data_IF_427746426857
#
_entry.id   IF_427746426857
#
_cell.length_a   1.000
_cell.length_b   1.000
_cell.length_c   1.000
_cell.angle_alpha   90.00
_cell.angle_beta   90.00
_cell.angle_gamma   90.00
#
_symmetry.space_group_name_H-M   'P 1'
#
loop_
_entity.id
_entity.type
_entity.pdbx_description
1 polymer ?
#
# COMPACT_ATOMS: atom_id res chain seq x y z
N UNK A 1 -16.35 -12.01 -7.93
CA UNK A 1 -16.06 -10.67 -8.58
C UNK A 1 -15.79 -9.65 -7.09
N UNK A 2 -14.82 -9.54 -6.19
CA UNK A 2 -14.42 -8.73 -5.50
C UNK A 2 -13.28 -7.23 -5.69
N UNK A 3 -12.84 -7.02 -7.18
CA UNK A 3 -12.31 -5.75 -7.33
C UNK A 3 -12.87 -5.32 -8.27
N UNK A 4 -13.06 -3.97 -8.42
CA UNK A 4 -13.63 -3.35 -9.98
C UNK A 4 -12.86 -2.22 -9.86
N UNK A 5 -11.89 -2.20 -11.15
CA UNK A 5 -10.77 -1.05 -11.42
C UNK A 5 -11.58 0.30 -11.65
N UNK A 6 -11.34 1.27 -11.21
CA UNK A 6 -11.78 2.88 -11.64
C UNK A 6 -11.07 3.57 -12.47
N UNK A 7 -10.15 3.99 -11.88
CA UNK A 7 -8.58 4.15 -13.22
C UNK A 7 -7.53 3.99 -12.39
N UNK A 8 -6.35 3.83 -13.42
CA UNK A 8 -5.20 3.08 -13.28
C UNK A 8 -4.24 3.78 -14.18
N UNK A 9 -2.83 4.23 -13.93
CA UNK A 9 -1.51 4.37 -14.57
C UNK A 9 -0.60 3.88 -14.14
N UNK A 10 0.42 3.40 -15.04
CA UNK A 10 1.81 3.10 -14.69
C UNK A 10 2.46 3.67 -15.08
N UNK A 11 3.85 3.99 -14.53
CA UNK A 11 5.00 4.79 -14.90
C UNK A 11 5.86 3.98 -14.67
N UNK A 12 7.16 4.45 -15.17
CA UNK A 12 8.61 4.37 -15.02
C UNK A 12 9.66 5.14 -14.07
N UNK A 13 10.12 4.52 -13.36
CA UNK A 13 11.88 5.35 -13.20
C UNK A 13 12.81 4.72 -13.57
N UNK A 14 13.62 5.02 -14.02
CA UNK A 14 15.13 4.29 -14.84
C UNK A 14 16.32 4.83 -14.13
N UNK A 15 16.66 4.16 -13.15
CA UNK A 15 18.09 4.70 -12.81
C UNK A 15 19.43 4.77 -13.69
N UNK A 16 19.86 5.83 -14.49
CA UNK A 16 20.92 5.45 -15.42
C UNK A 16 22.28 5.74 -14.95
N UNK A 17 22.74 6.57 -13.51
CA UNK A 17 23.46 6.32 -13.08
C UNK A 17 22.96 6.64 -10.81
N UNK A 18 24.17 7.02 -10.24
CA UNK A 18 23.76 7.01 -9.17
C UNK A 18 22.88 8.26 -8.30
N UNK A 19 22.72 9.43 -9.65
CA UNK A 19 21.84 10.55 -9.46
C UNK A 19 21.18 11.06 -10.36
N UNK A 20 21.06 10.31 -11.44
CA UNK A 20 19.97 10.02 -12.23
C UNK A 20 19.07 9.32 -12.31
N UNK A 21 17.68 9.95 -12.11
CA UNK A 21 16.62 8.91 -12.44
C UNK A 21 15.49 9.09 -13.48
N UNK A 22 15.35 9.34 -14.88
CA UNK A 22 14.57 9.34 -15.89
C UNK A 22 12.90 9.00 -15.44
N UNK A 23 12.24 9.87 -15.81
CA UNK A 23 11.05 9.34 -16.12
C UNK A 23 10.53 9.16 -16.91
N UNK A 24 9.27 7.93 -17.65
CA UNK A 24 8.62 7.66 -18.29
C UNK A 24 7.44 7.45 -17.99
N UNK A 25 6.96 8.62 -18.56
CA UNK A 25 5.40 8.83 -17.90
C UNK A 25 4.34 8.40 -19.35
N UNK A 26 3.29 7.25 -19.00
CA UNK A 26 2.27 6.92 -19.95
C UNK A 26 1.57 8.45 -20.16
N UNK A 27 1.11 8.40 -21.55
CA UNK A 27 0.11 9.15 -22.19
C UNK A 27 -1.58 9.07 -21.90
N UNK A 28 -1.60 7.96 -21.62
CA UNK A 28 -3.28 7.60 -21.38
C UNK A 28 -3.21 6.68 -20.15
N UNK A 29 -4.58 6.46 -19.22
CA UNK A 29 -4.90 5.26 -18.26
C UNK A 29 -4.79 4.54 -19.40
N UNK A 30 -4.72 2.85 -18.45
CA UNK A 30 -4.36 2.05 -18.89
C UNK A 30 -5.80 1.37 -18.85
N UNK A 31 -6.66 0.57 -19.87
CA UNK A 31 -8.01 -0.14 -19.84
C UNK A 31 -7.73 -1.02 -18.98
N UNK A 32 -8.86 -1.52 -17.71
CA UNK A 32 -8.87 -2.82 -17.23
C UNK A 32 -9.50 -3.76 -17.87
N UNK A 33 -8.37 -3.84 -18.76
CA UNK A 33 -8.47 -5.78 -19.35
C UNK A 33 -8.22 -6.81 -18.26
N UNK A 34 -8.66 -7.91 -19.24
CA UNK A 34 -8.74 -9.13 -17.66
C UNK A 34 -7.30 -9.40 -16.80
N UNK A 35 -6.24 -9.19 -17.46
CA UNK A 35 -4.88 -8.84 -17.74
C UNK A 35 -4.19 -7.95 -16.86
N UNK A 36 -4.76 -6.83 -16.65
CA UNK A 36 -4.52 -5.45 -15.77
C UNK A 36 -5.51 -5.44 -13.99
N UNK A 37 -6.65 -6.53 -14.66
CA UNK A 37 -7.62 -6.49 -13.51
C UNK A 37 -6.87 -7.73 -12.54
N UNK A 38 -6.23 -8.92 -13.16
CA UNK A 38 -5.41 -10.03 -12.67
C UNK A 38 -4.37 -9.69 -11.65
N UNK A 39 -3.53 -8.50 -12.46
CA UNK A 39 -2.44 -7.98 -11.68
C UNK A 39 -3.20 -7.21 -10.52
N UNK A 40 -3.81 -6.80 -10.90
CA UNK A 40 -4.20 -5.20 -9.51
C UNK A 40 -4.75 -6.19 -8.53
N UNK A 41 -5.91 -7.54 -9.19
CA UNK A 41 -6.26 -8.34 -7.70
C UNK A 41 -5.20 -9.65 -7.14
N UNK A 42 -3.92 -9.39 -7.81
CA UNK A 42 -2.68 -10.55 -6.89
C UNK A 42 -2.18 -9.23 -6.44
N UNK A 43 -1.62 -7.68 -7.16
CA UNK A 43 -0.83 -7.37 -5.85
C UNK A 43 -2.02 -6.62 -4.15
N UNK A 44 -2.90 -6.65 -4.64
CA UNK A 44 -3.98 -6.13 -3.66
C UNK A 44 -4.26 -7.42 -2.61
N UNK A 45 -4.08 -8.94 -3.24
CA UNK A 45 -4.08 -9.92 -2.40
C UNK A 45 -2.48 -10.37 -1.42
N UNK A 46 -1.41 -9.93 -2.02
CA UNK A 46 0.26 -9.78 -1.66
C UNK A 46 0.05 -9.05 -0.71
N UNK A 47 -0.54 -7.84 -1.06
CA UNK A 47 -0.60 -6.59 -0.26
C UNK A 47 -1.18 -6.64 1.23
N UNK A 48 -2.54 -7.38 1.11
CA UNK A 48 -3.42 -7.65 2.65
C UNK A 48 -2.88 -8.61 3.25
N UNK A 49 -1.94 -9.66 2.42
CA UNK A 49 -1.26 -10.93 3.49
C UNK A 49 0.12 -10.56 4.05
N UNK A 50 0.63 -9.30 3.80
CA UNK A 50 1.52 -8.72 4.35
C UNK A 50 1.04 -7.82 5.56
N UNK A 51 1.80 -8.00 6.46
CA UNK A 51 2.35 -7.19 7.70
C UNK A 51 2.18 -5.24 7.24
N UNK A 52 1.33 -4.36 8.01
CA UNK A 52 1.39 -3.37 7.64
C UNK A 52 1.54 -2.24 8.97
N UNK A 53 2.25 -1.39 8.58
CA UNK A 53 2.01 0.13 9.46
C UNK A 53 0.76 0.98 9.01
N UNK A 54 0.06 1.62 9.97
CA UNK A 54 -0.78 2.68 9.94
C UNK A 54 -0.20 4.29 9.74
N UNK A 55 -0.76 4.61 8.60
CA UNK A 55 -0.11 5.90 8.69
C UNK A 55 -1.27 7.19 8.76
N UNK A 56 -1.18 8.57 8.49
CA UNK A 56 -1.75 9.24 7.81
C UNK A 56 -1.39 10.55 7.36
N UNK A 57 -1.69 11.40 6.44
CA UNK A 57 -0.91 12.25 5.87
C UNK A 57 -0.58 13.63 7.07
N UNK A 58 0.62 14.34 6.91
CA UNK A 58 0.75 15.33 7.67
C UNK A 58 0.06 16.50 7.25
N UNK A 59 -0.29 17.58 7.84
CA UNK A 59 -0.96 18.20 7.12
C UNK A 59 -0.58 19.36 6.42
N UNK A 60 0.96 19.26 5.94
CA UNK A 60 1.77 19.75 4.88
C UNK A 60 1.76 18.86 3.35
N UNK A 61 1.06 17.74 3.69
CA UNK A 61 1.10 16.81 2.77
C UNK A 61 0.62 17.12 1.09
N UNK A 62 1.62 17.37 0.65
CA UNK A 62 1.16 17.88 -0.85
C UNK A 62 0.55 16.78 -1.85
N UNK A 63 0.49 16.05 -1.24
CA UNK A 63 0.08 14.43 -2.46
C UNK A 63 -1.81 14.30 -2.09
N UNK A 64 -1.45 14.36 -0.32
CA UNK A 64 -2.98 14.60 0.07
C UNK A 64 -3.87 16.17 -0.57
N UNK A 65 -2.91 16.92 -0.68
CA UNK A 65 -3.39 17.98 -1.50
C UNK A 65 -4.26 18.12 -3.11
N UNK A 66 -3.01 17.61 -3.34
CA UNK A 66 -3.59 17.01 -4.71
C UNK A 66 -4.91 15.85 -5.31
N UNK A 67 -4.71 14.43 -4.17
CA UNK A 67 -5.17 13.83 -4.24
C UNK A 67 -6.84 14.34 -4.09
N UNK A 68 -7.20 15.17 -2.98
CA UNK A 68 -8.66 15.98 -2.39
C UNK A 68 -8.57 16.79 -3.74
N UNK A 69 -8.17 17.60 -4.74
CA UNK A 69 -8.86 18.42 -5.83
C UNK A 69 -8.54 17.00 -6.55
N UNK A 70 -7.98 15.59 -7.05
CA UNK A 70 -8.25 14.99 -8.22
C UNK A 70 -9.91 14.21 -7.94
N UNK A 71 -9.56 14.26 -6.29
CA UNK A 71 -11.45 13.54 -6.02
C UNK A 71 -12.32 14.79 -6.34
N UNK A 72 -12.05 15.68 -5.97
CA UNK A 72 -13.32 16.87 -6.37
C UNK A 72 -13.34 17.35 -7.69
N UNK A 73 -12.53 16.74 -8.88
CA UNK A 73 -12.79 16.29 -10.18
C UNK A 73 -12.26 17.88 -10.49
N UNK A 74 -11.32 18.43 -10.28
CA UNK A 74 -10.58 19.71 -10.38
C UNK A 74 -9.36 19.11 -10.65
N UNK A 75 -8.72 18.10 -11.04
CA UNK A 75 -7.87 17.57 -11.50
C UNK A 75 -8.05 16.07 -11.85
N UNK A 76 -7.65 15.63 -13.45
CA UNK A 76 -7.71 14.59 -13.92
C UNK A 76 -6.20 13.57 -13.01
N UNK A 77 -7.07 12.17 -12.99
CA UNK A 77 -6.24 11.16 -12.54
C UNK A 77 -4.57 10.98 -12.97
N UNK A 78 -4.75 11.36 -14.32
CA UNK A 78 -3.41 10.65 -15.19
C UNK A 78 -2.33 11.71 -14.69
N UNK A 79 -3.37 13.30 -14.89
CA UNK A 79 -2.30 14.65 -14.49
C UNK A 79 -1.86 14.28 -12.92
N UNK A 80 -2.45 14.20 -12.15
CA UNK A 80 -2.24 13.59 -10.71
C UNK A 80 -1.23 12.48 -10.45
N UNK A 81 -1.05 11.43 -11.46
CA UNK A 81 -0.57 10.04 -11.47
C UNK A 81 1.18 10.73 -11.29
N UNK A 82 0.96 11.52 -12.78
CA UNK A 82 2.25 11.87 -13.72
C UNK A 82 2.62 12.97 -12.63
N UNK A 83 2.47 13.84 -11.85
CA UNK A 83 2.88 14.75 -11.01
C UNK A 83 3.41 14.13 -9.62
N UNK A 84 2.83 13.06 -9.34
CA UNK A 84 3.12 12.18 -8.01
C UNK A 84 4.33 11.87 -8.47
N UNK A 85 4.28 10.83 -9.65
CA UNK A 85 5.54 10.81 -9.96
C UNK A 85 6.51 11.32 -10.19
N UNK A 86 6.44 12.46 -9.97
CA UNK A 86 7.58 13.48 -10.53
C UNK A 86 8.28 13.95 -9.44
N UNK A 87 7.14 13.99 -8.04
CA UNK A 87 7.75 14.17 -7.20
C UNK A 87 8.48 13.01 -6.23
N UNK A 88 7.89 11.80 -6.15
CA UNK A 88 8.42 10.30 -6.20
C UNK A 88 10.12 10.34 -6.77
N UNK A 89 10.28 10.86 -7.65
CA UNK A 89 11.42 11.20 -8.61
C UNK A 89 12.86 11.89 -7.51
N UNK A 90 11.91 13.26 -7.19
CA UNK A 90 13.13 14.21 -6.52
C UNK A 90 12.96 13.63 -4.89
N UNK A 91 12.30 12.83 -4.58
CA UNK A 91 12.40 12.34 -3.48
C UNK A 91 13.47 11.19 -3.40
N UNK A 92 13.36 10.34 -3.97
CA UNK A 92 14.24 9.02 -4.61
C UNK A 92 15.85 9.28 -4.75
N UNK A 93 16.07 10.54 -5.41
CA UNK A 93 17.64 11.02 -5.87
C UNK A 93 18.10 11.46 -4.61
N UNK A 94 17.72 11.21 -3.75
CA UNK A 94 17.91 11.76 -2.01
C UNK A 94 18.77 10.78 -1.12
N UNK A 95 18.04 9.46 -1.97
CA UNK A 95 18.44 8.32 -1.06
C UNK A 95 19.22 7.56 -2.41
N UNK A 96 20.65 7.41 -1.95
CA UNK A 96 21.72 6.68 -3.57
C UNK A 96 21.34 4.93 -3.83
N UNK A 97 20.69 4.36 -2.70
CA UNK A 97 20.20 2.93 -3.13
C UNK A 97 18.65 2.52 -3.56
N UNK A 98 17.91 4.11 -4.03
CA UNK A 98 16.92 4.20 -4.21
C UNK A 98 17.77 3.33 -5.78
N UNK A 99 16.69 2.13 -6.07
CA UNK A 99 16.42 1.99 -7.67
C UNK A 99 15.62 2.17 -7.81
N UNK A 100 15.08 1.97 -9.53
CA UNK A 100 13.86 2.89 -10.35
C UNK A 100 13.28 1.58 -10.44
N UNK A 101 11.90 1.63 -10.82
CA UNK A 101 11.30 0.37 -11.10
C UNK A 101 9.47 1.42 -11.47
N UNK A 102 8.23 0.00 -11.98
CA UNK A 102 7.35 0.52 -11.91
C UNK A 102 6.45 1.31 -11.16
N UNK A 103 6.08 2.27 -11.40
CA UNK A 103 5.17 3.08 -9.83
C UNK A 103 3.95 3.23 -10.83
N UNK A 104 2.70 2.41 -9.87
CA UNK A 104 1.88 1.91 -9.67
C UNK A 104 1.04 3.09 -9.25
N UNK A 105 -0.37 3.64 -9.81
CA UNK A 105 -1.44 4.25 -9.13
C UNK A 105 -3.11 3.46 -9.74
N UNK A 106 -3.06 3.06 -8.79
CA UNK A 106 -4.60 2.22 -9.01
C UNK A 106 -5.98 3.10 -7.99
N UNK A 107 -6.69 3.36 -8.28
CA UNK A 107 -7.97 3.73 -7.82
C UNK A 107 -9.07 2.55 -8.12
N UNK A 108 -9.34 2.00 -6.99
CA UNK A 108 -10.15 0.62 -7.40
C UNK A 108 -11.25 0.87 -5.92
N UNK A 109 -12.17 -0.42 -6.30
CA UNK A 109 -12.99 -0.49 -5.29
C UNK A 109 -12.98 -2.20 -4.74
N UNK A 110 -13.10 -2.45 -3.98
CA UNK A 110 -13.14 -3.51 -3.39
C UNK A 110 -13.93 -3.38 -2.04
N UNK A 111 -15.14 -4.89 -1.36
CA UNK A 111 -15.53 -4.88 -0.85
C UNK A 111 -16.60 -3.13 -0.62
N UNK A 112 -17.22 -2.85 -1.26
CA UNK A 112 -17.91 -1.32 -1.54
C UNK A 112 -17.17 -0.14 -0.68
N UNK A 113 -15.37 -0.38 -0.51
CA UNK A 113 -14.57 0.62 -0.32
C UNK A 113 -13.90 1.47 -1.31
N UNK A 114 -13.44 2.37 -1.33
CA UNK A 114 -12.74 2.83 -2.72
C UNK A 114 -11.05 2.80 -2.25
N UNK A 115 -10.15 2.79 -2.92
CA UNK A 115 -9.02 2.31 -2.10
C UNK A 115 -8.05 3.17 -3.37
N UNK A 116 -7.21 4.28 -2.86
CA UNK A 116 -5.34 4.24 -3.76
C UNK A 116 -4.93 3.60 -3.53
N UNK A 117 -4.16 2.73 -4.46
CA UNK A 117 -3.11 1.88 -4.13
C UNK A 117 -2.05 2.34 -4.58
N UNK A 118 -1.04 3.05 -4.53
CA UNK A 118 0.31 3.45 -4.58
C UNK A 118 1.44 2.57 -4.38
N UNK A 119 2.24 1.86 -5.42
CA UNK A 119 3.46 1.14 -5.74
C UNK A 119 4.50 1.42 -6.60
N UNK A 120 5.84 0.93 -6.01
CA UNK A 120 7.13 1.18 -6.88
C UNK A 120 7.01 -0.62 -6.94
N UNK A 121 7.46 -1.18 -8.09
CA UNK A 121 7.19 -2.48 -8.24
C UNK A 121 8.66 -2.55 -9.27
N UNK A 122 9.35 -3.48 -8.81
CA UNK A 122 10.49 -3.87 -9.68
C UNK A 122 9.90 -4.89 -11.10
N UNK A 123 10.69 -4.68 -11.89
CA UNK A 123 10.66 -5.57 -13.26
C UNK A 123 11.93 -6.20 -13.20
N UNK A 124 11.60 -7.35 -13.12
CA UNK A 124 12.83 -8.26 -13.08
C UNK A 124 13.11 -9.24 -14.35
N UNK A 125 13.95 -9.74 -14.77
CA UNK A 125 15.10 -10.64 -16.38
C UNK A 125 14.50 -11.97 -15.47
N UNK A 126 14.26 -12.89 -16.76
CA UNK A 126 14.51 -13.85 -16.42
C UNK A 126 14.49 -14.93 -18.03
N UNK A 127 14.06 -16.23 -17.90
CA UNK A 127 14.10 -16.59 -19.35
C UNK A 127 12.88 -17.55 -19.65
N UNK A 128 12.22 -17.95 -20.46
CA UNK A 128 11.17 -18.07 -20.90
C UNK A 128 11.15 -19.35 -22.21
N UNK A 129 11.02 -20.22 -21.93
CA UNK A 129 11.10 -21.25 -23.32
C UNK A 129 9.52 -21.41 -24.00
N UNK A 130 9.61 -20.90 -25.10
CA UNK A 130 9.09 -20.62 -26.07
C UNK A 130 8.41 -22.67 -26.62
N UNK A 131 6.96 -22.03 -27.21
CA UNK A 131 6.56 -23.29 -27.88
C UNK A 131 7.56 -24.21 -29.02
N UNK A 132 8.69 -23.73 -29.38
CA UNK A 132 9.25 -24.16 -30.25
C UNK A 132 10.60 -25.21 -29.18
N UNK A 133 10.60 -24.68 -27.86
CA UNK A 133 11.60 -24.84 -27.26
C UNK A 133 12.90 -24.23 -26.84
N UNK A 134 13.20 -23.27 -27.80
CA UNK A 134 13.90 -21.88 -27.57
C UNK A 134 13.49 -20.89 -26.44
N UNK A 135 14.88 -20.77 -26.06
CA UNK A 135 15.21 -20.35 -24.35
C UNK A 135 15.39 -18.51 -25.04
N UNK A 136 14.13 -17.49 -24.64
CA UNK A 136 14.42 -16.55 -24.82
C UNK A 136 14.25 -15.25 -23.22
N UNK A 137 14.79 -14.20 -23.62
CA UNK A 137 14.60 -13.07 -22.39
C UNK A 137 13.64 -12.80 -22.15
N UNK A 138 12.47 -12.35 -21.03
CA UNK A 138 11.27 -12.28 -20.30
C UNK A 138 11.52 -11.22 -19.21
N UNK A 139 11.09 -10.07 -19.29
CA UNK A 139 10.75 -9.76 -18.33
C UNK A 139 9.51 -9.48 -17.07
N UNK A 140 9.25 -9.16 -16.30
CA UNK A 140 8.37 -9.65 -15.69
C UNK A 140 8.39 -8.51 -14.27
N UNK A 141 6.95 -8.64 -13.73
CA UNK A 141 6.78 -7.40 -12.78
C UNK A 141 6.86 -8.30 -11.61
N UNK A 142 7.87 -8.18 -10.36
CA UNK A 142 7.76 -8.82 -9.08
C UNK A 142 6.71 -8.42 -8.12
N UNK A 143 5.68 -8.49 -8.23
CA UNK A 143 4.46 -8.45 -7.71
C UNK A 143 4.12 -9.00 -5.94
N UNK A 144 5.24 -10.55 -5.63
CA UNK A 144 5.09 -10.91 -4.99
C UNK A 144 6.35 -10.75 -4.07
N UNK A 145 7.11 -9.96 -4.19
CA UNK A 145 8.25 -8.79 -3.62
C UNK A 145 7.85 -7.81 -3.35
N UNK A 146 7.10 -7.70 -3.55
CA UNK A 146 6.24 -6.06 -3.69
C UNK A 146 6.69 -5.08 -2.41
N UNK A 147 7.57 -4.63 -1.75
CA UNK A 147 7.91 -4.05 -0.68
C UNK A 147 7.65 -2.35 -0.57
N UNK A 148 7.55 -1.81 -1.46
CA UNK A 148 7.34 -0.30 -1.59
C UNK A 148 5.61 0.12 -2.55
N UNK A 149 4.68 -0.41 -1.22
CA UNK A 149 3.53 -0.21 -1.26
C UNK A 149 2.95 0.60 -0.69
N UNK A 150 1.63 1.69 -0.86
CA UNK A 150 0.98 1.88 0.26
C UNK A 150 -0.29 2.34 -0.19
N UNK A 151 -1.52 2.15 0.43
CA UNK A 151 -2.97 2.41 0.32
C UNK A 151 -3.69 2.71 1.20
N UNK A 152 -4.38 3.85 0.44
CA UNK A 152 -5.41 4.59 1.18
C UNK A 152 -6.75 4.61 0.78
N UNK A 153 -6.99 4.53 2.17
CA UNK A 153 -9.06 4.05 1.87
C UNK A 153 -9.72 5.40 1.82
N UNK A 154 -10.25 5.91 0.78
CA UNK A 154 -10.36 6.84 0.54
C UNK A 154 -11.84 7.45 1.06
N UNK A 155 -12.51 6.33 1.23
CA UNK A 155 -13.99 6.09 1.86
C UNK A 155 -13.53 6.73 3.67
N UNK A 156 -12.92 5.59 3.95
CA UNK A 156 -12.52 6.22 5.56
C UNK A 156 -11.88 8.00 5.71
N UNK A 157 -10.91 8.60 4.78
CA UNK A 157 -9.95 9.43 4.87
C UNK A 157 -11.20 10.55 4.54
N UNK A 158 -12.36 10.21 3.40
CA UNK A 158 -13.33 11.53 3.16
C UNK A 158 -14.59 11.60 4.34
N UNK A 159 -14.62 10.71 5.20
CA UNK A 159 -15.74 10.21 5.87
C UNK A 159 -15.56 10.39 7.22
N UNK A 160 -14.62 10.27 7.66
CA UNK A 160 -13.98 10.32 9.07
C UNK A 160 -13.02 11.08 9.55
N UNK A 161 -13.30 12.19 10.01
CA UNK A 161 -11.86 13.47 9.74
C UNK A 161 -11.04 12.81 11.06
N UNK A 162 -11.62 12.60 11.98
CA UNK A 162 -10.51 12.02 13.43
C UNK A 162 -9.79 10.70 13.58
N UNK A 163 -9.43 9.65 11.47
CA UNK A 163 -9.58 9.02 11.74
C UNK A 163 -7.96 9.24 11.48
N UNK A 164 -7.23 8.55 11.94
CA UNK A 164 -5.61 7.89 11.96
C UNK A 164 -5.17 6.86 11.23
N UNK A 165 -5.99 6.13 10.76
CA UNK A 165 -6.12 4.84 9.97
C UNK A 165 -6.15 4.12 8.55
N UNK A 166 -6.56 5.73 8.02
CA UNK A 166 -7.03 5.46 6.80
C UNK A 166 -5.60 4.95 5.88
N UNK A 167 -4.88 5.62 6.08
CA UNK A 167 -3.63 4.87 5.41
C UNK A 167 -2.80 3.94 5.74
N UNK A 168 -2.32 2.80 4.97
CA UNK A 168 -1.63 1.56 5.60
C UNK A 168 -0.81 1.81 4.45
N UNK A 169 0.54 0.68 4.73
CA UNK A 169 2.11 1.09 4.02
C UNK A 169 2.98 -0.32 4.39
N UNK A 170 4.06 -1.37 3.44
CA UNK A 170 4.67 -2.00 4.17
C UNK A 170 6.15 -1.67 4.74
N UNK A 171 6.28 -1.84 5.93
CA UNK A 171 7.42 -1.64 6.73
C UNK A 171 8.18 -2.58 6.01
N UNK A 172 8.98 -1.54 5.33
CA UNK A 172 10.47 -2.69 4.68
C UNK A 172 10.95 -3.85 5.47
N UNK A 173 11.67 -4.76 4.66
CA UNK A 173 11.98 -6.05 5.10
C UNK A 173 13.44 -5.77 6.10
N UNK A 174 14.05 -4.68 5.39
CA UNK A 174 15.54 -4.32 5.52
C UNK A 174 15.95 -3.08 5.63
N UNK A 175 16.26 -2.58 7.51
CA UNK A 175 16.41 -1.23 7.68
C UNK A 175 15.38 0.19 7.40
N UNK A 176 15.12 0.76 8.69
CA UNK A 176 13.80 1.96 7.96
C UNK A 176 13.96 2.53 7.08
N UNK A 177 15.42 2.39 6.10
CA UNK A 177 15.29 3.36 4.99
C UNK A 177 14.82 3.24 4.09
N UNK A 178 13.99 2.28 3.47
CA UNK A 178 13.11 2.16 1.90
C UNK A 178 11.98 2.43 2.35
N UNK A 179 11.24 2.81 3.50
CA UNK A 179 10.30 3.20 3.72
C UNK A 179 10.17 4.75 4.47
N UNK A 180 11.44 5.17 4.71
CA UNK A 180 11.64 6.57 5.27
C UNK A 180 10.98 7.47 3.96
N UNK A 181 11.89 7.06 2.72
CA UNK A 181 11.94 8.22 1.39
C UNK A 181 10.22 7.51 1.30
N UNK A 182 9.99 7.05 1.41
CA UNK A 182 8.08 6.66 0.58
C UNK A 182 7.37 7.58 1.73
N UNK A 183 7.60 7.40 2.75
CA UNK A 183 6.48 8.11 3.86
C UNK A 183 6.61 9.68 3.92
N UNK A 184 8.45 9.87 2.96
CA UNK A 184 8.26 11.67 2.96
C UNK A 184 7.76 11.55 1.57
N UNK A 185 7.62 10.87 0.34
CA UNK A 185 7.08 11.17 -0.80
C UNK A 185 5.87 11.24 -0.63
N UNK A 186 5.05 10.78 0.38
CA UNK A 186 3.33 10.33 0.96
C UNK A 186 3.18 11.32 1.00
N UNK A 187 3.90 12.65 2.20
CA UNK A 187 4.24 13.37 3.10
C UNK A 187 3.35 13.16 4.38
N UNK A 188 3.47 11.79 4.36
CA UNK A 188 2.55 10.92 6.03
C UNK A 188 3.73 10.62 7.24
N UNK A 189 3.33 10.05 8.04
CA UNK A 189 3.55 9.82 9.44
C UNK A 189 2.57 8.67 10.27
N UNK A 190 3.87 7.56 10.59
CA UNK A 190 2.86 6.45 11.19
C UNK A 190 2.35 7.65 12.13
N UNK A 191 0.70 6.49 12.08
CA UNK A 191 -0.26 7.10 12.98
C UNK A 191 -0.69 6.52 14.81
N UNK A 192 0.01 5.00 14.48
CA UNK A 192 -0.47 4.18 15.14
C UNK A 192 1.16 3.42 16.00
N UNK A 193 1.32 3.63 16.91
CA UNK A 193 2.06 2.07 17.52
C UNK A 193 1.62 1.11 18.00
N UNK A 194 1.49 0.38 17.27
CA UNK A 194 1.02 -0.80 17.34
C UNK A 194 0.99 -2.05 18.52
N UNK A 195 2.32 -1.38 18.92
CA UNK A 195 2.52 -2.59 19.76
C UNK A 195 2.10 -1.59 21.64
N UNK A 196 1.90 -0.36 21.21
CA UNK A 196 1.18 0.27 22.23
C UNK A 196 0.00 -0.12 22.39
N UNK A 197 -0.85 -0.25 20.74
CA UNK A 197 -2.09 -0.59 20.85
C UNK A 197 -2.77 -1.59 21.12
N UNK A 198 -1.79 -2.80 21.18
CA UNK A 198 -1.43 -4.19 21.41
C UNK A 198 -1.72 -4.38 22.79
N UNK A 199 -0.95 -3.37 23.67
CA UNK A 199 -1.05 -3.54 24.51
C UNK A 199 -2.51 -3.27 25.18
N UNK A 200 -2.64 -1.98 24.73
CA UNK A 200 -4.17 -1.05 25.56
C UNK A 200 -5.15 -2.44 25.63
N UNK A 201 -5.36 -3.07 24.15
CA UNK A 201 -6.41 -4.02 23.82
C UNK A 201 -5.74 -5.17 24.82
N UNK A 202 -4.48 -5.70 25.38
CA UNK A 202 -4.58 -6.69 26.28
C UNK A 202 -5.12 -6.52 27.50
N UNK A 203 -4.26 -5.26 27.93
CA UNK A 203 -4.95 -5.21 29.48
C UNK A 203 -6.67 -4.72 29.50
N UNK A 204 -7.22 -4.18 28.46
CA UNK A 204 -8.30 -3.79 28.29
C UNK A 204 -9.17 -5.46 28.63
N UNK A 205 -8.74 -6.25 27.93
CA UNK A 205 -9.19 -7.83 28.37
C UNK A 205 -8.46 -8.29 29.71
N UNK A 206 -7.54 -8.43 30.13
CA UNK A 206 -7.15 -8.24 31.27
C UNK A 206 -7.98 -7.69 32.22
N UNK A 207 -8.15 -6.30 32.19
CA UNK A 207 -9.56 -5.27 33.48
C UNK A 207 -10.55 -6.26 33.34
N UNK A 208 -11.32 -6.75 31.90
CA UNK A 208 -12.48 -7.23 31.84
C UNK A 208 -12.48 -8.66 32.45
N UNK A 209 -11.67 -9.57 31.96
CA UNK A 209 -11.67 -10.71 32.77
C UNK A 209 -11.56 -10.74 34.68
N UNK A 210 -10.93 -9.92 34.74
CA UNK A 210 -10.21 -9.52 36.49
C UNK A 210 -12.21 -8.70 36.99
N UNK A 211 -12.46 -8.46 36.62
CA UNK A 211 -13.99 -7.52 36.88
C UNK A 211 -15.15 -8.97 36.62
N UNK A 212 -14.81 -9.29 35.64
CA UNK A 212 -15.54 -10.65 35.88
C UNK A 212 -15.60 -11.58 36.81
N UNK A 213 -14.36 -11.54 37.43
CA UNK A 213 -13.59 -12.47 38.78
C UNK A 213 -13.21 -14.06 37.82
N UNK A 214 -12.88 -14.15 36.46
CA UNK A 214 -12.85 -15.13 35.85
C UNK A 214 -11.56 -16.13 36.34
N UNK A 215 -11.79 -17.29 36.21
CA UNK A 215 -10.79 -18.68 36.95
C UNK A 215 -9.77 -17.94 35.79
N UNK A 216 -7.86 -18.76 36.33
CA UNK A 216 -7.33 -18.65 35.14
C UNK A 216 -7.14 -19.37 34.18
N UNK A 217 -8.47 -20.37 34.17
CA UNK A 217 -8.37 -21.40 32.58
C UNK A 217 -9.37 -20.69 31.33
N UNK A 218 -10.22 -19.29 32.63
CA UNK A 218 -11.53 -18.96 31.78
C UNK A 218 -10.92 -17.25 31.29
N UNK A 219 -9.46 -16.97 31.95
CA UNK A 219 -9.09 -15.93 31.04
C UNK A 219 -8.24 -16.26 30.13
N UNK A 220 -7.72 -17.28 30.02
CA UNK A 220 -6.72 -18.40 29.11
C UNK A 220 -7.53 -18.27 28.02
N UNK A 221 -8.56 -18.75 27.97
CA UNK A 221 -9.81 -18.87 26.65
C UNK A 221 -10.11 -17.56 26.44
N UNK A 222 -10.70 -16.69 27.33
CA UNK A 222 -11.19 -15.75 26.55
C UNK A 222 -9.69 -14.66 25.55
N UNK A 223 -8.61 -14.66 26.20
CA UNK A 223 -7.19 -14.17 25.42
C UNK A 223 -7.59 -14.64 24.24
N UNK A 224 -7.57 -16.43 24.42
CA UNK A 224 -7.08 -17.10 22.78
C UNK A 224 -8.51 -17.07 22.02
N UNK A 225 -9.37 -16.48 22.34
CA UNK A 225 -10.79 -16.07 21.55
C UNK A 225 -10.61 -14.74 20.96
N UNK A 226 -10.15 -13.69 21.74
CA UNK A 226 -9.88 -12.36 21.17
C UNK A 226 -8.45 -12.50 20.20
N UNK A 227 -7.61 -13.50 20.27
CA UNK A 227 -6.72 -13.38 19.47
C UNK A 227 -7.19 -14.02 18.34
N UNK A 228 -7.93 -15.17 18.45
CA UNK A 228 -8.57 -15.58 16.95
C UNK A 228 -8.95 -15.28 16.07
N UNK A 229 -10.16 -14.32 16.58
CA UNK A 229 -10.74 -13.02 15.99
C UNK A 229 -9.95 -12.37 15.45
N UNK A 230 -9.11 -11.65 16.14
CA UNK A 230 -8.28 -10.04 15.62
C UNK A 230 -7.65 -11.10 14.40
N UNK A 231 -7.12 -12.36 14.32
CA UNK A 231 -6.36 -13.06 13.05
C UNK A 231 -7.39 -13.46 11.92
N UNK A 232 -8.42 -13.75 12.25
CA UNK A 232 -9.46 -13.79 11.63
C UNK A 232 -9.96 -12.73 10.56
N UNK A 233 -9.98 -11.54 11.05
CA UNK A 233 -10.02 -10.38 11.00
C UNK A 233 -9.14 -9.58 9.90
N UNK A 234 -7.85 -9.79 10.30
CA UNK A 234 -6.36 -9.37 9.83
C UNK A 234 -6.61 -10.35 7.71
N UNK A 235 -7.11 -11.26 8.44
CA UNK A 235 -7.36 -12.49 6.79
C UNK A 235 -8.07 -12.07 5.92
N UNK A 236 -9.51 -11.20 6.38
CA UNK A 236 -10.32 -11.02 5.82
C UNK A 236 -10.25 -9.79 5.22
N UNK A 237 -8.92 -8.87 5.50
CA UNK A 237 -8.88 -7.54 4.93
C UNK A 237 -9.29 -6.15 6.25
N UNK A 238 -9.11 -6.72 7.12
CA UNK A 238 -9.46 -5.80 7.96
C UNK A 238 -10.42 -4.38 8.25
N UNK A 239 -11.62 -4.92 8.94
CA UNK A 239 -12.54 -3.54 9.82
C UNK A 239 -12.58 -4.35 10.93
N UNK A 240 -12.28 -3.35 11.83
CA UNK A 240 -13.43 -2.55 13.19
C UNK A 240 -13.40 -0.96 12.53
#
# INVERSE_FOLDING_TARGET
MSLDINQIALHQLIKRDEQNLELVLRDSLLEPTATVVEMVAELHRVYSAKNKAYGLFNEESELAQALRLQRQGEEDFLAFSRAATGRLRDELTKYPFADGGIVLFCHYRYLAVEYLLVAVLNNLSSMRVNENLDINPTHYLDINHADIVARIDLTEWETNPESTRYLTFLKGRVGRKVADFFMDFLGASEGLNAKAQNRGLLQAVDDFTAEAQLDKAERQNVRRQVYSYCNERLQAGGRD
#
